data_IF_632856848477
#
_entry.id   IF_632856848477
#
_cell.length_a   1.000
_cell.length_b   1.000
_cell.length_c   1.000
_cell.angle_alpha   90.00
_cell.angle_beta   90.00
_cell.angle_gamma   90.00
#
_symmetry.space_group_name_H-M   'P 1'
#
loop_
_entity.id
_entity.type
_entity.pdbx_description
1 polymer ?
#
# COMPACT_ATOMS: atom_id res chain seq x y z
N UNK A 1 -38.84 43.08 28.99
CA UNK A 1 -38.90 42.78 27.55
C UNK A 1 -37.82 43.11 26.86
N UNK A 2 -36.83 42.09 26.65
CA UNK A 2 -35.82 42.03 26.02
C UNK A 2 -35.97 42.73 24.89
N UNK A 3 -35.50 43.87 24.61
CA UNK A 3 -35.50 44.36 23.42
C UNK A 3 -34.33 43.76 21.90
N UNK A 4 -34.60 44.30 20.66
CA UNK A 4 -34.14 43.08 19.27
C UNK A 4 -32.22 43.19 19.65
N UNK A 5 -31.84 44.33 20.25
CA UNK A 5 -30.39 44.13 20.77
C UNK A 5 -29.71 43.06 21.68
N UNK A 6 -30.52 42.92 22.96
CA UNK A 6 -30.24 41.37 23.41
C UNK A 6 -30.44 39.85 22.95
N UNK A 7 -31.65 40.27 21.22
CA UNK A 7 -31.80 38.78 20.67
C UNK A 7 -30.05 38.38 20.01
N UNK A 8 -29.85 39.87 19.45
CA UNK A 8 -28.53 39.47 18.54
C UNK A 8 -27.09 38.97 19.65
N UNK A 9 -26.97 39.47 20.73
CA UNK A 9 -26.15 39.33 22.03
C UNK A 9 -26.23 37.89 21.86
N UNK A 10 -27.48 37.61 22.24
CA UNK A 10 -27.10 35.71 22.72
C UNK A 10 -27.18 35.22 21.45
N UNK A 11 -27.49 35.56 20.13
CA UNK A 11 -27.24 34.85 18.60
C UNK A 11 -25.49 34.69 18.76
N UNK A 12 -25.11 35.97 18.53
CA UNK A 12 -23.51 36.02 19.04
C UNK A 12 -22.62 35.19 19.84
N UNK A 13 -23.09 35.42 20.85
CA UNK A 13 -22.87 34.45 22.12
C UNK A 13 -22.55 32.86 21.73
N UNK A 14 -23.69 32.62 21.16
CA UNK A 14 -23.99 31.00 20.86
C UNK A 14 -23.05 30.73 19.32
N UNK A 15 -23.13 31.44 18.52
CA UNK A 15 -22.03 31.35 17.25
C UNK A 15 -20.76 31.27 17.93
N UNK A 16 -20.06 32.35 18.55
CA UNK A 16 -19.01 32.16 19.43
C UNK A 16 -18.35 30.82 20.21
N UNK A 17 -19.72 30.47 21.10
CA UNK A 17 -19.47 29.03 21.60
C UNK A 17 -19.51 28.06 21.03
N UNK A 18 -20.52 27.95 19.51
CA UNK A 18 -20.35 27.14 18.77
C UNK A 18 -18.77 26.47 18.06
N UNK A 19 -18.21 28.07 17.47
CA UNK A 19 -16.84 27.99 16.48
C UNK A 19 -15.83 27.45 17.63
N UNK A 20 -15.98 27.76 19.11
CA UNK A 20 -14.63 27.49 20.15
C UNK A 20 -15.36 25.92 20.17
N UNK A 21 -16.48 25.40 20.44
CA UNK A 21 -16.79 24.05 20.07
C UNK A 21 -16.10 23.43 18.98
N UNK A 22 -16.63 23.74 17.82
CA UNK A 22 -15.45 23.32 16.53
C UNK A 22 -14.29 23.06 16.98
N UNK A 23 -13.43 24.24 17.01
CA UNK A 23 -11.73 24.26 17.46
C UNK A 23 -11.22 23.47 18.15
N UNK A 24 -11.83 23.47 19.33
CA UNK A 24 -11.62 22.44 20.57
C UNK A 24 -11.53 20.72 19.94
N UNK A 25 -13.04 20.40 19.51
CA UNK A 25 -12.89 19.28 19.17
C UNK A 25 -12.14 18.61 17.91
N UNK A 26 -11.36 19.41 17.22
CA UNK A 26 -10.98 19.68 16.11
C UNK A 26 -9.23 19.49 16.93
N UNK A 27 -8.86 20.58 17.93
CA UNK A 27 -7.91 20.30 18.22
C UNK A 27 -7.29 18.77 19.22
N UNK A 28 -8.65 18.51 19.82
CA UNK A 28 -8.84 17.14 20.44
C UNK A 28 -8.80 16.06 19.56
N UNK A 29 -9.28 16.10 18.67
CA UNK A 29 -9.09 14.56 17.77
C UNK A 29 -7.92 14.91 16.93
N UNK A 30 -7.20 15.99 16.75
CA UNK A 30 -5.88 16.21 16.13
C UNK A 30 -4.73 15.37 17.46
N UNK A 31 -5.38 15.77 18.64
CA UNK A 31 -4.12 15.39 19.99
C UNK A 31 -3.91 13.56 20.05
N UNK A 32 -5.35 13.34 19.99
CA UNK A 32 -5.95 12.09 20.27
C UNK A 32 -5.43 11.24 18.92
N UNK A 33 -5.20 11.91 17.41
CA UNK A 33 -5.09 10.91 15.98
C UNK A 33 -3.47 11.32 16.78
N UNK A 34 -2.61 12.03 16.85
CA UNK A 34 -1.42 12.13 17.37
C UNK A 34 -1.11 11.09 18.36
N UNK A 35 -1.44 10.91 19.60
CA UNK A 35 -1.15 10.13 20.60
C UNK A 35 -1.22 8.90 20.12
N UNK A 36 -2.57 8.38 19.61
CA UNK A 36 -2.73 7.14 18.82
C UNK A 36 -1.81 6.97 17.90
N UNK A 37 -1.37 7.37 16.88
CA UNK A 37 -0.01 7.07 15.74
C UNK A 37 0.79 7.24 16.94
N UNK A 38 1.29 7.75 18.03
CA UNK A 38 2.74 7.48 18.59
C UNK A 38 2.66 6.36 19.64
N UNK A 39 1.50 6.43 19.72
CA UNK A 39 1.40 4.68 20.69
C UNK A 39 1.19 3.87 19.89
N UNK A 40 0.95 4.06 18.59
CA UNK A 40 1.00 2.54 17.55
C UNK A 40 2.60 3.07 17.09
N UNK A 41 3.17 2.72 17.85
CA UNK A 41 4.75 3.12 17.97
C UNK A 41 5.20 1.75 16.95
N UNK A 42 5.84 2.38 15.71
CA UNK A 42 5.85 1.48 14.71
C UNK A 42 7.45 1.16 14.90
N UNK A 43 7.77 0.48 15.96
CA UNK A 43 8.93 -0.75 15.75
C UNK A 43 8.77 -1.17 14.10
N UNK A 44 8.23 -0.91 13.01
CA UNK A 44 8.07 -1.40 12.05
C UNK A 44 9.33 -0.97 11.11
N UNK A 45 10.43 -2.45 11.83
CA UNK A 45 11.22 -3.57 11.23
C UNK A 45 10.01 -4.24 10.49
N UNK A 46 8.93 -3.67 9.92
CA UNK A 46 8.07 -4.22 9.00
C UNK A 46 8.65 -4.71 7.71
N UNK A 47 10.04 -4.63 7.39
CA UNK A 47 10.54 -5.24 6.62
C UNK A 47 11.90 -5.45 6.92
N UNK A 48 12.40 -6.73 7.01
CA UNK A 48 13.82 -7.08 7.32
C UNK A 48 14.71 -7.26 6.22
N UNK A 49 15.79 -6.37 5.75
CA UNK A 49 16.23 -6.13 4.68
C UNK A 49 17.07 -5.10 4.23
N UNK A 50 17.92 -4.98 3.54
CA UNK A 50 18.35 -3.55 3.19
C UNK A 50 17.54 -3.32 1.85
N UNK A 51 16.84 -1.87 1.80
CA UNK A 51 16.02 -1.23 0.99
C UNK A 51 16.89 -1.02 -0.37
N UNK A 52 17.62 -0.70 -0.35
CA UNK A 52 18.99 -0.27 -1.25
C UNK A 52 19.18 -1.25 -1.97
N UNK A 53 19.69 -2.49 -1.17
CA UNK A 53 19.85 -3.68 -2.44
C UNK A 53 19.19 -4.61 -3.16
N UNK A 54 17.68 -3.40 -3.57
CA UNK A 54 16.33 -4.28 -4.25
C UNK A 54 15.92 -3.39 -5.28
N UNK A 55 16.06 -1.95 -4.86
CA UNK A 55 15.57 -1.22 -5.49
C UNK A 55 16.38 -0.39 -6.09
N UNK A 56 16.60 -0.02 -7.50
CA UNK A 56 17.42 0.64 -8.20
C UNK A 56 16.70 2.58 -8.04
N UNK A 57 17.81 3.91 -7.94
CA UNK A 57 17.80 5.03 -7.92
C UNK A 57 17.01 5.73 -9.36
N UNK A 58 16.09 5.80 -9.92
CA UNK A 58 15.85 6.27 -11.53
C UNK A 58 15.77 8.04 -11.26
N UNK A 59 16.79 9.02 -11.91
CA UNK A 59 16.53 10.41 -11.29
C UNK A 59 15.15 10.94 -11.73
N UNK A 60 14.62 10.49 -12.87
CA UNK A 60 13.26 10.66 -13.72
C UNK A 60 12.19 10.14 -13.38
N UNK A 61 11.81 8.72 -12.07
CA UNK A 61 10.99 8.44 -11.69
C UNK A 61 10.90 7.78 -10.21
N UNK A 62 12.22 7.83 -9.42
CA UNK A 62 12.22 7.40 -8.17
C UNK A 62 13.00 6.34 -8.13
N UNK A 63 11.66 5.13 -7.35
CA UNK A 63 12.66 3.71 -6.85
C UNK A 63 11.76 3.16 -8.10
N UNK A 64 13.01 1.70 -8.46
CA UNK A 64 12.25 0.85 -9.59
C UNK A 64 13.06 -0.54 -8.88
N UNK A 65 12.73 -1.65 -9.06
CA UNK A 65 12.92 -2.86 -8.36
C UNK A 65 14.11 -3.11 -9.37
N UNK A 66 15.04 -3.46 -8.99
CA UNK A 66 16.85 -4.17 -9.52
C UNK A 66 16.34 -4.78 -10.28
N UNK A 67 16.25 -5.19 -11.93
CA UNK A 67 16.62 -6.43 -12.21
C UNK A 67 17.39 -7.87 -12.23
N UNK A 68 17.05 -8.93 -12.57
CA UNK A 68 17.80 -9.75 -11.97
C UNK A 68 17.98 -10.55 -10.52
N UNK A 69 16.71 -9.94 -9.92
CA UNK A 69 17.13 -9.73 -8.04
C UNK A 69 16.26 -11.20 -7.77
N UNK A 70 17.00 -12.09 -6.69
CA UNK A 70 15.64 -12.87 -5.62
C UNK A 70 15.89 -12.13 -4.78
N UNK A 71 14.64 -11.62 -4.11
CA UNK A 71 14.51 -10.75 -2.89
C UNK A 71 13.51 -11.38 -1.56
N UNK A 72 14.31 -11.73 -0.64
CA UNK A 72 13.61 -12.52 0.84
C UNK A 72 13.02 -11.00 1.24
N UNK A 73 11.62 -10.67 1.56
CA UNK A 73 10.63 -10.47 2.11
C UNK A 73 10.12 -10.97 3.57
N UNK A 74 10.48 -10.24 4.51
CA UNK A 74 9.46 -10.79 5.41
C UNK A 74 8.97 -9.83 6.41
N UNK A 75 7.63 -9.18 6.43
CA UNK A 75 6.85 -8.36 6.82
C UNK A 75 6.50 -9.01 8.82
N UNK A 76 6.43 -8.00 9.95
CA UNK A 76 5.69 -8.58 11.10
C UNK A 76 4.45 -7.73 10.91
N UNK A 77 3.71 -8.38 12.19
CA UNK A 77 2.46 -7.60 12.99
C UNK A 77 3.24 -6.97 13.67
N UNK A 78 2.35 -6.36 14.57
CA UNK A 78 2.41 -5.38 15.40
C UNK A 78 2.91 -6.45 16.84
N UNK A 79 2.62 -7.26 17.35
CA UNK A 79 2.46 -8.15 18.37
C UNK A 79 3.80 -9.06 18.22
N UNK A 80 4.21 -9.07 17.13
CA UNK A 80 6.20 -9.74 16.63
C UNK A 80 5.81 -10.83 15.57
N UNK A 81 4.30 -10.83 15.36
CA UNK A 81 4.37 -12.52 14.37
C UNK A 81 4.67 -12.07 13.10
N UNK A 82 4.68 -12.70 12.27
CA UNK A 82 5.29 -13.08 11.01
C UNK A 82 3.62 -12.93 10.39
N UNK A 83 3.60 -11.72 9.33
CA UNK A 83 2.44 -11.41 8.54
C UNK A 83 2.51 -12.42 7.11
N UNK A 84 4.09 -12.36 6.85
CA UNK A 84 4.20 -13.01 5.88
C UNK A 84 5.80 -12.88 5.41
N UNK A 85 6.53 -14.23 4.65
CA UNK A 85 7.54 -14.34 4.52
C UNK A 85 7.95 -15.30 2.93
N UNK A 86 8.41 -14.58 2.16
CA UNK A 86 8.34 -14.74 0.81
C UNK A 86 9.52 -14.30 0.17
N UNK A 87 9.39 -14.92 -1.47
CA UNK A 87 10.84 -14.81 -1.62
C UNK A 87 10.09 -14.09 -3.04
N UNK A 88 10.48 -12.83 -3.29
CA UNK A 88 10.55 -12.43 -4.57
C UNK A 88 11.74 -12.38 -5.43
N UNK A 89 11.19 -12.79 -7.13
CA UNK A 89 12.07 -12.51 -8.44
C UNK A 89 11.97 -11.79 -9.26
N UNK A 90 12.89 -11.50 -9.83
CA UNK A 90 12.77 -9.88 -10.33
C UNK A 90 13.38 -10.36 -12.18
N UNK A 91 12.84 -10.09 -13.66
CA UNK A 91 13.53 -10.59 -14.67
C UNK A 91 14.45 -8.95 -14.98
N UNK A 92 14.85 -9.12 -16.04
CA UNK A 92 16.35 -8.01 -16.42
C UNK A 92 15.70 -6.83 -16.93
N UNK A 93 14.41 -6.44 -16.49
CA UNK A 93 13.37 -5.45 -16.79
C UNK A 93 13.41 -4.82 -15.13
N UNK A 94 13.64 -5.76 -14.21
CA UNK A 94 13.20 -5.04 -12.91
C UNK A 94 11.72 -5.69 -12.83
N UNK A 95 11.14 -6.15 -13.71
CA UNK A 95 9.60 -6.87 -13.25
C UNK A 95 9.74 -8.06 -12.43
N UNK A 96 8.79 -8.28 -11.68
CA UNK A 96 8.41 -9.37 -11.20
C UNK A 96 8.07 -10.72 -11.79
N UNK A 97 9.00 -11.60 -11.79
CA UNK A 97 8.95 -12.72 -12.54
C UNK A 97 7.21 -13.38 -12.22
N UNK A 98 6.93 -13.71 -13.53
CA UNK A 98 5.72 -14.41 -13.71
C UNK A 98 6.22 -15.64 -14.42
N UNK A 99 6.19 -16.78 -14.53
CA UNK A 99 6.79 -18.06 -15.21
C UNK A 99 5.49 -17.58 -16.72
N UNK A 100 6.37 -17.34 -17.45
CA UNK A 100 5.75 -17.06 -18.82
C UNK A 100 6.04 -18.02 -19.39
N UNK A 101 5.20 -18.58 -20.33
CA UNK A 101 5.46 -19.09 -21.73
C UNK A 101 6.49 -18.26 -22.66
N UNK A 102 7.53 -19.53 -23.27
CA UNK A 102 8.44 -18.48 -24.07
C UNK A 102 7.82 -18.55 -25.70
N UNK A 103 6.28 -18.60 -25.66
CA UNK A 103 5.53 -18.23 -27.25
C UNK A 103 5.67 -17.17 -27.37
N UNK A 104 6.16 -16.42 -28.74
CA UNK A 104 5.60 -14.97 -28.91
C UNK A 104 4.28 -14.71 -29.44
N UNK A 105 3.73 -16.38 -29.66
CA UNK A 105 2.39 -15.98 -30.32
C UNK A 105 1.22 -15.44 -29.64
N UNK A 106 1.41 -15.71 -27.98
CA UNK A 106 0.40 -15.52 -27.18
C UNK A 106 0.26 -13.99 -26.82
N UNK A 107 -0.87 -14.03 -26.58
CA UNK A 107 -1.33 -12.85 -25.87
C UNK A 107 -0.58 -12.27 -24.93
N UNK A 108 -0.01 -10.42 -25.02
CA UNK A 108 0.86 -10.28 -23.76
C UNK A 108 -0.31 -9.53 -23.11
N UNK A 109 0.05 -9.50 -22.03
CA UNK A 109 -0.64 -8.54 -20.20
C UNK A 109 0.18 -7.74 -20.13
N UNK A 110 -0.02 -6.59 -19.54
CA UNK A 110 0.78 -5.64 -19.04
C UNK A 110 -0.02 -5.29 -17.96
N UNK A 111 0.16 -5.71 -16.38
CA UNK A 111 -0.89 -5.06 -15.10
C UNK A 111 0.12 -3.80 -14.36
N UNK A 112 -0.99 -2.63 -14.02
CA UNK A 112 -0.48 -1.37 -13.56
C UNK A 112 -0.99 -1.48 -12.74
N UNK A 113 -0.50 -0.77 -11.28
CA UNK A 113 -1.27 -0.57 -9.92
C UNK A 113 -0.11 -0.67 -8.84
N UNK A 114 -0.71 -0.91 -7.78
CA UNK A 114 0.22 -0.92 -6.30
C UNK A 114 0.49 -2.17 -6.05
N UNK A 115 0.64 -2.61 -4.83
CA UNK A 115 1.22 -3.30 -4.27
C UNK A 115 0.35 -4.90 -4.33
N UNK A 116 -1.25 -4.93 -4.74
CA UNK A 116 -2.19 -5.93 -5.03
C UNK A 116 -1.85 -6.24 -5.94
N UNK A 117 -1.54 -5.33 -7.15
CA UNK A 117 -0.51 -5.97 -8.52
C UNK A 117 0.16 -6.31 -8.87
N UNK A 118 1.72 -6.25 -7.50
CA UNK A 118 2.53 -6.44 -7.61
C UNK A 118 2.82 -7.75 -6.65
N UNK A 119 1.92 -8.16 -6.06
CA UNK A 119 1.84 -9.54 -5.18
C UNK A 119 2.53 -9.63 -3.79
N UNK A 120 2.17 -7.80 -3.07
CA UNK A 120 2.90 -7.83 -2.06
C UNK A 120 2.88 -9.00 -1.10
N UNK A 121 3.44 -10.11 -0.52
CA UNK A 121 3.30 -10.65 0.90
C UNK A 121 3.07 -12.22 0.36
N UNK A 122 3.15 -12.30 -1.53
CA UNK A 122 2.33 -13.53 -1.60
C UNK A 122 4.05 -13.76 -2.39
N UNK A 123 3.97 -15.50 -2.56
CA UNK A 123 4.84 -16.20 -3.78
C UNK A 123 4.92 -15.80 -5.08
N UNK A 124 5.82 -15.76 -6.40
CA UNK A 124 5.59 -15.66 -7.12
C UNK A 124 4.50 -16.05 -8.41
N UNK A 125 4.57 -17.91 -7.56
CA UNK A 125 3.14 -18.52 -8.08
C UNK A 125 1.61 -17.74 -8.01
N UNK A 126 1.52 -17.64 -6.87
CA UNK A 126 0.33 -16.59 -6.31
C UNK A 126 -0.33 -15.82 -6.57
N UNK A 127 0.77 -14.77 -7.52
CA UNK A 127 0.31 -13.43 -7.71
C UNK A 127 -0.98 -13.32 -8.76
N UNK A 128 -1.55 -12.69 -8.81
CA UNK A 128 -2.72 -12.21 -9.55
C UNK A 128 -1.99 -12.56 -10.85
N UNK A 129 -1.13 -11.76 -11.85
CA UNK A 129 -0.29 -12.11 -12.58
C UNK A 129 0.01 -13.79 -13.49
N UNK A 130 0.38 -14.71 -12.49
CA UNK A 130 0.85 -16.07 -12.58
C UNK A 130 -0.74 -16.71 -12.86
N UNK A 131 -1.62 -16.26 -11.94
CA UNK A 131 -3.28 -16.80 -11.92
C UNK A 131 -3.83 -16.67 -13.33
N UNK A 132 -3.62 -15.20 -14.14
CA UNK A 132 -4.14 -14.89 -15.41
C UNK A 132 -2.87 -15.63 -15.99
N UNK A 133 -1.95 -15.99 -15.80
CA UNK A 133 -1.17 -16.49 -17.31
C UNK A 133 -1.50 -17.91 -16.97
N UNK A 134 -1.67 -18.62 -15.74
CA UNK A 134 -1.82 -20.35 -15.87
C UNK A 134 -3.33 -20.48 -16.50
N UNK A 135 -4.65 -19.46 -16.45
CA UNK A 135 -5.56 -19.56 -17.14
C UNK A 135 -5.79 -19.46 -18.60
N UNK A 136 -5.24 -18.54 -18.72
CA UNK A 136 -4.98 -18.35 -20.17
C UNK A 136 -4.01 -19.11 -20.79
N UNK A 137 -3.13 -19.37 -19.58
CA UNK A 137 -1.80 -20.27 -20.64
C UNK A 137 -2.22 -21.90 -20.65
N UNK A 138 -3.57 -22.08 -20.21
CA UNK A 138 -3.96 -23.64 -20.23
C UNK A 138 -4.72 -23.73 -21.42
N UNK A 139 -4.81 -22.63 -22.35
CA UNK A 139 -5.74 -22.91 -23.12
C UNK A 139 -5.62 -23.37 -25.05
N UNK A 140 -4.09 -24.27 -24.56
CA UNK A 140 -3.71 -25.30 -25.27
C UNK A 140 -3.65 -26.97 -25.26
N UNK A 141 -4.63 -26.98 -24.09
CA UNK A 141 -5.14 -28.45 -24.36
C UNK A 141 -6.67 -28.57 -25.23
N UNK A 142 -6.38 -28.40 -26.67
CA UNK A 142 -7.73 -29.16 -27.24
C UNK A 142 -7.44 -30.63 -26.96
N UNK A 143 -8.64 -30.91 -28.14
CA UNK A 143 -9.44 -32.30 -27.44
C UNK A 143 -9.11 -33.46 -27.99
N UNK A 144 -9.47 -34.79 -27.30
CA UNK A 144 -9.76 -35.65 -27.90
C UNK A 144 -11.55 -35.74 -28.72
#
# INVERSE_FOLDING_TARGET
MSGPSGRFAAVLANFQLTLGAVAFSMAVAEVLSWVYASRARPDLRLWEGDVTAVVDQVPEYGYVLAGNRTLHAVKHMPDGGVCYDVTYRTDTFGRRTVQQGTDPSRPHMILFGCSVTMGEGLDDPDTLAAKLDERHGSTALSPG
#
